data_IF_439359440328
#
_entry.id   IF_439359440328
#
_cell.length_a   1.000
_cell.length_b   1.000
_cell.length_c   1.000
_cell.angle_alpha   90.00
_cell.angle_beta   90.00
_cell.angle_gamma   90.00
#
_symmetry.space_group_name_H-M   'P 1'
#
loop_
_entity.id
_entity.type
_entity.pdbx_description
1 polymer ?
#
# COMPACT_ATOMS: atom_id res chain seq x y z
N UNK A 1 13.14 -20.83 -1.61
CA UNK A 1 12.19 -21.39 -0.27
C UNK A 1 13.27 -20.79 0.66
N UNK A 2 12.90 -19.88 1.87
CA UNK A 2 13.26 -20.12 2.77
C UNK A 2 12.53 -21.08 3.61
N UNK A 3 12.98 -21.70 4.29
CA UNK A 3 13.17 -22.69 4.86
C UNK A 3 12.16 -22.56 6.70
N UNK A 4 11.00 -22.77 6.91
CA UNK A 4 11.02 -22.84 8.19
C UNK A 4 11.36 -22.44 9.25
N UNK A 5 12.59 -23.23 9.02
CA UNK A 5 14.01 -23.06 10.47
C UNK A 5 14.64 -21.30 9.95
N UNK A 6 14.41 -20.71 8.79
CA UNK A 6 14.77 -19.21 8.55
C UNK A 6 13.58 -18.53 9.33
N UNK A 7 12.71 -19.15 9.58
CA UNK A 7 11.40 -18.03 10.04
C UNK A 7 11.72 -17.84 11.75
N UNK A 8 12.37 -18.66 12.32
CA UNK A 8 12.76 -19.15 13.76
C UNK A 8 13.76 -18.44 14.38
N UNK A 9 15.04 -18.05 13.05
CA UNK A 9 16.22 -17.85 13.44
C UNK A 9 16.00 -16.24 13.92
N UNK A 10 14.96 -16.11 13.99
CA UNK A 10 14.63 -14.22 14.30
C UNK A 10 14.19 -14.01 16.00
N UNK A 11 14.32 -15.14 16.45
CA UNK A 11 14.40 -15.09 17.87
C UNK A 11 13.49 -14.69 18.72
N UNK A 12 12.21 -15.49 19.54
CA UNK A 12 10.98 -15.17 20.26
C UNK A 12 10.40 -16.90 21.08
N UNK A 13 10.63 -16.33 22.39
CA UNK A 13 10.20 -17.67 23.26
C UNK A 13 8.94 -17.27 23.16
N UNK A 14 8.24 -19.03 23.20
CA UNK A 14 6.87 -19.96 23.14
C UNK A 14 5.70 -19.05 24.39
N UNK A 15 5.14 -18.16 24.18
CA UNK A 15 3.82 -17.97 24.52
C UNK A 15 2.89 -16.92 24.12
N UNK A 16 2.70 -15.62 23.29
CA UNK A 16 1.84 -15.28 21.94
C UNK A 16 2.16 -15.95 20.76
N UNK A 17 2.84 -16.70 20.13
CA UNK A 17 3.30 -17.26 18.96
C UNK A 17 2.30 -17.51 17.81
N UNK A 18 1.20 -17.51 18.09
CA UNK A 18 -0.39 -18.38 17.08
C UNK A 18 -0.54 -17.06 16.67
N UNK A 19 -0.85 -16.47 17.38
CA UNK A 19 -1.51 -14.94 16.68
C UNK A 19 -0.52 -14.20 15.94
N UNK A 20 0.18 -13.39 16.59
CA UNK A 20 2.06 -12.76 15.62
C UNK A 20 2.31 -13.49 14.93
N UNK A 21 2.56 -14.78 15.03
CA UNK A 21 2.99 -15.69 13.46
C UNK A 21 2.39 -15.82 12.72
N UNK A 22 0.72 -16.09 13.11
CA UNK A 22 -0.33 -16.31 11.75
C UNK A 22 0.03 -14.79 10.99
N UNK A 23 -0.11 -13.95 11.92
CA UNK A 23 -0.14 -12.40 11.22
C UNK A 23 0.92 -11.87 10.65
N UNK A 24 2.20 -12.28 10.93
CA UNK A 24 3.35 -12.02 9.80
C UNK A 24 3.13 -13.19 8.89
N UNK A 25 2.84 -14.35 8.80
CA UNK A 25 2.61 -15.29 7.84
C UNK A 25 1.66 -14.35 6.90
N UNK A 26 0.45 -14.13 7.57
CA UNK A 26 -0.56 -13.35 6.54
C UNK A 26 0.17 -12.35 5.54
N UNK A 27 0.21 -11.07 6.26
CA UNK A 27 1.12 -10.11 5.96
C UNK A 27 2.22 -10.80 4.83
N UNK A 28 2.63 -11.99 4.96
CA UNK A 28 3.99 -12.14 3.95
C UNK A 28 3.11 -12.33 2.78
N UNK A 29 2.00 -13.03 2.99
CA UNK A 29 1.72 -13.55 1.66
C UNK A 29 1.03 -12.26 1.07
N UNK A 30 0.36 -11.56 1.51
CA UNK A 30 -0.03 -10.15 0.69
C UNK A 30 1.23 -9.29 0.24
N UNK A 31 2.59 -9.06 0.40
CA UNK A 31 3.32 -8.87 0.60
C UNK A 31 3.88 -9.61 -0.69
N UNK A 32 4.14 -11.02 -0.90
CA UNK A 32 4.45 -11.72 -2.10
C UNK A 32 3.30 -11.19 -3.35
N UNK A 33 1.81 -11.38 -3.09
CA UNK A 33 1.22 -11.45 -3.79
C UNK A 33 0.72 -10.01 -4.87
N UNK A 34 1.71 -8.93 -4.27
CA UNK A 34 1.96 -7.85 -4.91
C UNK A 34 2.92 -7.82 -5.95
N UNK A 35 3.79 -9.03 -6.49
CA UNK A 35 4.75 -9.01 -6.88
C UNK A 35 5.91 -8.47 -6.79
N UNK A 36 7.37 -9.38 -7.84
CA UNK A 36 8.37 -8.32 -7.19
C UNK A 36 9.60 -7.98 -8.80
N UNK A 37 10.19 -7.21 -8.58
CA UNK A 37 10.79 -6.98 -9.73
C UNK A 37 11.73 -7.98 -10.18
N UNK A 38 11.34 -8.69 -11.60
CA UNK A 38 12.39 -9.48 -11.76
C UNK A 38 13.57 -8.87 -12.58
N UNK A 39 15.02 -9.12 -12.40
CA UNK A 39 16.12 -8.36 -12.77
C UNK A 39 16.11 -10.15 -13.87
N UNK A 40 16.22 -9.81 -15.23
CA UNK A 40 16.45 -10.64 -16.43
C UNK A 40 17.51 -11.63 -16.12
N UNK A 41 17.71 -12.54 -16.23
CA UNK A 41 19.18 -13.45 -15.96
C UNK A 41 20.32 -13.30 -16.76
N UNK A 42 20.20 -11.60 -17.34
CA UNK A 42 21.30 -11.41 -18.21
C UNK A 42 22.33 -10.24 -17.55
N UNK A 43 21.42 -9.76 -16.35
CA UNK A 43 22.18 -8.11 -15.75
C UNK A 43 21.70 -7.27 -16.54
N UNK A 44 21.27 -7.06 -17.90
CA UNK A 44 20.96 -6.32 -17.82
C UNK A 44 19.26 -5.59 -17.56
N UNK A 45 19.11 -4.39 -17.17
CA UNK A 45 18.18 -3.88 -17.15
C UNK A 45 17.22 -3.42 -18.50
N UNK A 46 16.74 -3.67 -18.66
CA UNK A 46 16.16 -3.20 -20.66
C UNK A 46 15.64 -2.03 -20.48
N UNK A 47 16.11 -0.95 -20.62
CA UNK A 47 15.63 0.75 -20.59
C UNK A 47 14.60 0.51 -20.40
N UNK A 48 13.89 0.99 -19.11
CA UNK A 48 12.55 1.51 -18.78
C UNK A 48 11.12 1.02 -19.24
N UNK A 49 11.23 -0.22 -18.96
CA UNK A 49 10.01 -1.31 -19.91
C UNK A 49 9.68 -2.28 -19.30
N UNK A 50 10.73 -3.05 -18.64
CA UNK A 50 10.46 -4.80 -18.71
C UNK A 50 10.05 -4.69 -16.54
N UNK A 51 9.35 -4.17 -16.66
CA UNK A 51 8.56 -4.01 -15.10
C UNK A 51 7.67 -5.15 -15.24
N UNK A 52 7.81 -6.14 -14.74
CA UNK A 52 6.57 -7.09 -15.07
C UNK A 52 6.33 -6.70 -13.03
N UNK A 53 4.92 -5.75 -12.94
CA UNK A 53 4.43 -5.63 -11.98
C UNK A 53 3.57 -7.27 -11.58
N UNK A 54 3.61 -7.60 -10.69
CA UNK A 54 2.63 -9.08 -9.91
C UNK A 54 3.53 -10.17 -10.67
N UNK A 55 4.71 -10.42 -10.62
CA UNK A 55 5.61 -11.52 -10.43
C UNK A 55 5.60 -12.06 -8.75
N UNK A 56 5.22 -13.38 -8.55
CA UNK A 56 5.18 -13.79 -7.65
C UNK A 56 6.35 -14.46 -6.85
N UNK A 57 7.22 -14.68 -5.75
CA UNK A 57 8.23 -15.26 -5.64
C UNK A 57 8.32 -16.43 -6.56
N UNK A 58 7.48 -17.59 -6.94
CA UNK A 58 7.80 -18.14 -7.79
C UNK A 58 7.58 -18.18 -9.04
N UNK A 59 7.58 -17.22 -9.72
CA UNK A 59 7.67 -16.21 -11.19
C UNK A 59 6.04 -16.45 -11.83
N UNK A 60 5.10 -16.20 -10.94
CA UNK A 60 3.65 -16.57 -11.54
C UNK A 60 3.01 -14.96 -11.54
N UNK A 61 2.88 -14.42 -12.97
CA UNK A 61 2.21 -13.33 -13.67
C UNK A 61 1.02 -13.05 -12.51
N UNK A 62 0.43 -12.03 -11.98
CA UNK A 62 -0.09 -11.65 -10.99
C UNK A 62 -1.51 -10.59 -11.86
N UNK A 63 -2.72 -11.02 -11.93
CA UNK A 63 -3.73 -10.54 -11.86
C UNK A 63 -3.38 -9.08 -11.48
N UNK A 64 -3.54 -7.90 -12.02
CA UNK A 64 -3.61 -6.13 -11.42
C UNK A 64 -4.78 -6.56 -10.42
N UNK A 65 -6.05 -6.74 -10.59
CA UNK A 65 -7.42 -7.11 -9.23
C UNK A 65 -6.39 -7.53 -8.19
N UNK A 66 -5.97 -8.66 -8.50
CA UNK A 66 -5.04 -9.29 -7.49
C UNK A 66 -4.43 -8.80 -6.48
N UNK A 67 -3.02 -7.74 -7.59
CA UNK A 67 -2.22 -7.19 -6.93
C UNK A 67 -2.94 -5.57 -5.96
N UNK A 68 -3.61 -5.38 -6.60
CA UNK A 68 -4.77 -4.07 -5.85
C UNK A 68 -5.15 -4.88 -4.22
N UNK A 69 -5.66 -5.87 -4.19
CA UNK A 69 -6.29 -6.66 -3.17
C UNK A 69 -5.36 -6.92 -2.11
N UNK A 70 -4.29 -7.32 -2.31
CA UNK A 70 -2.87 -7.55 -1.93
C UNK A 70 -2.12 -6.29 -1.17
N UNK A 71 -2.48 -4.84 -2.07
CA UNK A 71 -2.69 -3.66 -1.46
C UNK A 71 -2.97 -2.80 -0.37
N UNK A 72 -4.56 -3.75 -0.83
CA UNK A 72 -5.64 -3.26 0.29
C UNK A 72 -5.36 -4.00 1.92
N UNK A 73 -4.99 -5.09 1.72
CA UNK A 73 -4.51 -6.36 2.72
C UNK A 73 -3.90 -5.80 3.30
N UNK A 74 -2.18 -5.19 2.76
CA UNK A 74 -1.41 -4.51 3.64
C UNK A 74 -1.45 -3.35 4.08
N UNK A 75 -2.13 -2.43 3.80
CA UNK A 75 -3.18 -1.88 3.75
C UNK A 75 -4.08 -2.19 5.32
N UNK A 76 -4.59 -2.45 5.45
CA UNK A 76 -5.39 -2.77 6.50
C UNK A 76 -4.66 -3.56 7.85
N UNK A 77 -3.37 -4.17 7.70
CA UNK A 77 -2.57 -5.18 8.33
C UNK A 77 -1.98 -3.53 9.20
N UNK A 78 -1.44 -2.82 8.40
CA UNK A 78 -0.90 -1.22 9.10
C UNK A 78 -1.39 -0.96 9.81
N UNK A 79 -3.07 -0.47 9.14
CA UNK A 79 -4.07 0.40 9.67
C UNK A 79 -4.95 -0.34 11.37
N UNK A 80 -4.44 -1.67 11.24
CA UNK A 80 -5.10 -2.52 12.49
C UNK A 80 -3.30 -2.84 13.60
N UNK A 81 -2.32 -2.37 12.73
CA UNK A 81 -1.09 -2.48 14.02
C UNK A 81 -1.26 -2.20 15.09
N UNK A 82 -0.62 -2.32 16.24
CA UNK A 82 -1.07 -2.28 17.30
C UNK A 82 -0.18 -0.81 17.63
N UNK A 83 -0.40 -0.03 17.91
CA UNK A 83 0.30 1.68 18.37
C UNK A 83 1.41 1.36 19.48
N UNK A 84 1.04 0.68 20.40
CA UNK A 84 2.06 -0.01 21.57
C UNK A 84 3.44 -0.78 20.81
N UNK A 85 3.00 -1.35 20.30
CA UNK A 85 4.57 -2.56 19.59
C UNK A 85 4.63 -2.37 18.30
N UNK A 86 3.93 -1.65 17.11
CA UNK A 86 3.88 -1.67 15.88
C UNK A 86 4.93 -2.48 15.15
N UNK A 87 4.30 -3.72 15.31
CA UNK A 87 4.89 -4.93 14.49
C UNK A 87 4.63 -5.02 13.22
N UNK A 88 3.91 -4.66 12.82
CA UNK A 88 3.21 -4.64 11.11
C UNK A 88 4.23 -3.80 10.55
N UNK A 89 5.11 -2.14 10.79
CA UNK A 89 5.55 -1.57 10.50
C UNK A 89 6.93 -2.21 10.26
N UNK A 90 7.71 -2.62 11.27
CA UNK A 90 9.18 -3.45 11.54
C UNK A 90 8.86 -4.60 10.47
N UNK A 91 7.66 -5.21 10.23
CA UNK A 91 8.15 -6.17 9.57
C UNK A 91 7.55 -5.84 7.89
N UNK A 92 6.94 -5.02 7.56
CA UNK A 92 7.01 -4.48 6.22
C UNK A 92 8.15 -3.98 5.62
N UNK A 93 9.14 -3.25 6.96
CA UNK A 93 10.26 -2.77 6.52
C UNK A 93 11.03 -4.25 6.45
N UNK A 94 11.38 -5.32 7.28
CA UNK A 94 12.45 -6.01 7.42
C UNK A 94 11.94 -7.20 5.98
N UNK A 95 10.37 -7.16 5.67
CA UNK A 95 10.04 -8.12 4.43
C UNK A 95 10.61 -6.76 2.80
N UNK A 96 11.28 -5.76 2.98
CA UNK A 96 11.84 -5.00 2.00
C UNK A 96 10.28 -4.45 1.45
N UNK A 97 9.26 -4.42 2.23
CA UNK A 97 8.22 -3.57 0.91
C UNK A 97 8.17 -2.46 -0.04
N UNK A 98 9.04 -1.71 0.93
CA UNK A 98 9.14 -0.32 -0.27
C UNK A 98 10.24 -0.73 -0.84
N UNK A 99 11.23 -1.42 -0.54
CA UNK A 99 12.62 -1.74 -1.98
C UNK A 99 12.01 -2.47 -3.17
N UNK A 100 11.69 -3.47 -2.62
CA UNK A 100 11.65 -4.37 -3.52
C UNK A 100 10.05 -4.86 -4.50
N UNK A 101 9.18 -3.73 -3.45
CA UNK A 101 7.63 -3.64 -4.06
C UNK A 101 7.22 -2.85 -4.50
N UNK A 102 6.97 -1.89 -3.60
CA UNK A 102 6.14 -0.54 -4.21
C UNK A 102 7.16 0.04 -4.46
N UNK A 103 8.38 0.50 -4.51
CA UNK A 103 9.00 1.71 -5.49
C UNK A 103 9.01 1.30 -6.61
N UNK A 104 9.69 -0.06 -6.74
CA UNK A 104 9.47 -0.74 -8.27
C UNK A 104 7.95 -0.49 -9.50
N UNK A 105 6.88 -0.87 -8.22
CA UNK A 105 5.39 -0.53 -8.50
C UNK A 105 5.09 0.61 -9.34
N UNK A 106 5.38 1.77 -8.35
CA UNK A 106 5.87 3.34 -8.63
C UNK A 106 6.55 3.27 -9.70
N UNK A 107 7.25 3.31 -10.31
CA UNK A 107 7.76 3.44 -11.50
C UNK A 107 7.01 2.97 -12.56
N UNK A 108 6.74 2.00 -12.47
CA UNK A 108 6.56 1.02 -13.73
C UNK A 108 4.71 2.07 -13.91
N UNK A 109 3.93 2.32 -12.99
CA UNK A 109 2.95 3.17 -13.26
C UNK A 109 3.20 4.79 -14.06
N UNK A 110 4.40 5.05 -14.01
CA UNK A 110 4.91 6.77 -14.21
C UNK A 110 4.38 6.65 -16.02
N UNK A 111 4.10 5.27 -16.63
CA UNK A 111 3.65 5.38 -17.62
C UNK A 111 2.01 5.45 -18.69
N UNK A 112 1.72 4.78 -17.50
CA UNK A 112 0.43 4.80 -17.61
C UNK A 112 -0.73 5.64 -16.68
N UNK A 113 -1.56 6.71 -17.31
CA UNK A 113 -2.72 7.32 -17.08
C UNK A 113 -4.04 6.50 -16.22
N UNK A 114 -3.95 4.90 -16.82
CA UNK A 114 -5.50 5.06 -16.30
C UNK A 114 -5.29 3.66 -14.82
N UNK A 115 -4.48 3.68 -14.36
CA UNK A 115 -3.56 3.01 -13.24
C UNK A 115 -3.88 4.31 -11.67
N UNK A 116 -4.24 5.28 -12.02
CA UNK A 116 -4.45 6.39 -10.77
C UNK A 116 -4.56 5.64 -9.32
N UNK A 117 -5.46 4.71 -9.27
CA UNK A 117 -6.59 3.65 -8.08
C UNK A 117 -5.32 3.57 -7.45
N UNK A 118 -4.37 2.10 -8.37
CA UNK A 118 -3.59 1.35 -7.49
C UNK A 118 -2.38 2.64 -7.38
N UNK A 119 -1.87 3.30 -8.07
CA UNK A 119 -0.74 4.31 -7.54
C UNK A 119 -1.20 4.90 -6.02
N UNK A 120 -2.54 5.43 -6.28
CA UNK A 120 -2.69 5.94 -5.07
C UNK A 120 -3.25 4.91 -3.78
N UNK A 121 -3.62 3.75 -3.91
CA UNK A 121 -3.29 2.52 -3.06
C UNK A 121 -1.94 2.60 -2.07
N UNK A 122 -0.68 2.53 -3.53
CA UNK A 122 0.86 2.46 -3.06
C UNK A 122 1.14 3.65 -2.13
N UNK A 123 0.75 5.22 -2.70
CA UNK A 123 0.96 6.44 -1.93
C UNK A 123 -0.03 6.23 -0.27
N UNK A 124 -1.10 5.59 -0.17
CA UNK A 124 -1.81 5.20 0.94
C UNK A 124 -0.53 4.49 1.72
N UNK A 125 -0.62 3.34 1.53
CA UNK A 125 0.56 2.23 2.10
C UNK A 125 1.99 2.98 3.18
N UNK A 126 2.93 3.98 1.75
CA UNK A 126 3.84 4.76 2.29
C UNK A 126 3.96 5.97 3.36
N UNK A 127 2.60 6.65 3.36
CA UNK A 127 1.87 7.27 3.95
C UNK A 127 2.02 6.35 5.59
N UNK A 128 1.36 5.42 5.67
CA UNK A 128 1.06 4.99 7.23
C UNK A 128 2.45 4.32 7.32
N UNK A 129 3.57 3.62 6.47
CA UNK A 129 4.70 3.50 6.86
C UNK A 129 5.52 4.57 7.22
N UNK A 130 5.61 5.93 6.99
CA UNK A 130 6.30 6.99 7.17
C UNK A 130 5.67 7.65 8.37
N UNK A 131 4.69 7.42 9.72
CA UNK A 131 4.42 7.80 10.60
C UNK A 131 5.32 7.87 11.46
N UNK A 132 5.42 8.80 12.40
CA UNK A 132 6.65 8.86 13.36
C UNK A 132 6.38 8.07 14.44
N UNK A 133 7.01 7.49 15.09
CA UNK A 133 6.52 6.98 16.53
C UNK A 133 6.57 8.02 17.48
N UNK A 134 5.85 7.67 18.44
CA UNK A 134 6.27 8.46 19.30
C UNK A 134 7.21 8.93 20.46
N UNK A 135 7.53 10.05 21.38
CA UNK A 135 8.48 10.10 21.86
C UNK A 135 8.79 9.05 23.09
N UNK A 136 8.11 8.15 23.43
CA UNK A 136 8.02 7.25 24.70
C UNK A 136 8.09 5.74 24.46
N UNK A 137 7.66 5.54 22.71
CA UNK A 137 7.38 4.20 22.13
C UNK A 137 8.55 3.19 22.72
N UNK A 138 7.98 2.03 22.99
CA UNK A 138 9.16 0.99 23.96
C UNK A 138 10.11 0.58 22.44
N UNK A 139 9.54 0.30 21.25
CA UNK A 139 10.60 0.27 19.98
C UNK A 139 11.14 1.70 19.37
N UNK A 140 10.94 2.43 19.57
CA UNK A 140 10.92 3.96 18.78
C UNK A 140 12.16 3.93 18.47
N UNK A 141 13.67 3.15 18.80
CA UNK A 141 15.08 3.13 17.88
C UNK A 141 14.92 2.33 16.91
N UNK A 142 14.32 1.42 16.31
CA UNK A 142 14.07 -0.10 15.60
C UNK A 142 12.64 1.00 14.57
N UNK A 143 11.68 1.54 14.92
CA UNK A 143 10.80 2.21 14.20
C UNK A 143 11.42 3.28 13.70
N UNK A 144 12.74 3.95 14.17
CA UNK A 144 13.33 4.98 13.67
C UNK A 144 14.21 4.99 12.50
N UNK A 145 14.56 4.01 12.84
CA UNK A 145 15.83 3.28 11.90
C UNK A 145 15.09 2.53 10.58
N UNK A 146 13.50 1.76 10.77
CA UNK A 146 12.73 1.69 9.55
C UNK A 146 12.38 2.70 9.11
N UNK A 147 12.28 3.33 9.29
CA UNK A 147 11.45 4.87 8.56
C UNK A 147 12.57 5.56 7.92
N UNK A 148 14.31 5.75 8.39
CA UNK A 148 15.44 5.72 7.97
C UNK A 148 15.58 5.39 6.74
N UNK A 149 15.41 3.55 6.47
CA UNK A 149 15.46 3.58 5.35
C UNK A 149 14.23 3.26 5.03
N UNK A 150 13.22 3.42 4.87
CA UNK A 150 11.74 3.50 4.03
C UNK A 150 12.20 5.16 3.13
N UNK A 151 12.72 6.22 4.19
CA UNK A 151 12.94 7.45 2.95
C UNK A 151 13.50 6.92 2.17
N UNK A 152 15.06 6.80 2.55
CA UNK A 152 16.19 6.82 1.61
C UNK A 152 15.90 5.91 0.38
N UNK A 153 14.64 4.78 0.59
CA UNK A 153 14.52 4.22 -0.85
C UNK A 153 13.49 4.93 -1.48
N UNK A 154 12.96 6.12 -0.56
CA UNK A 154 12.05 6.92 -1.95
C UNK A 154 12.61 8.23 -2.32
N UNK A 155 14.05 8.05 -1.52
CA UNK A 155 14.89 8.97 -2.12
C UNK A 155 15.10 9.35 -3.91
N UNK A 156 14.50 7.67 -4.43
CA UNK A 156 14.77 8.03 -6.28
C UNK A 156 13.95 8.92 -6.68
N UNK A 157 14.94 9.81 -7.70
CA UNK A 157 14.59 10.44 -8.24
C UNK A 157 13.49 10.38 -9.48
N UNK A 158 13.11 9.20 -9.89
CA UNK A 158 12.60 8.13 -10.49
C UNK A 158 11.03 8.34 -9.86
N UNK A 159 11.33 7.72 -8.47
CA UNK A 159 9.98 7.79 -7.76
C UNK A 159 9.46 9.32 -7.68
N UNK A 160 9.77 10.21 -7.07
CA UNK A 160 9.86 11.47 -6.96
C UNK A 160 9.06 12.14 -8.72
N UNK A 161 9.66 11.88 -9.49
CA UNK A 161 8.66 12.66 -10.94
C UNK A 161 7.68 11.44 -11.25
N UNK A 162 7.73 10.72 -11.25
CA UNK A 162 6.79 9.56 -11.10
C UNK A 162 5.23 10.03 -10.24
N UNK A 163 5.55 10.31 -8.71
CA UNK A 163 4.50 11.05 -7.43
C UNK A 163 4.73 12.42 -8.36
N UNK A 164 5.20 13.13 -8.90
CA UNK A 164 4.83 15.06 -8.96
C UNK A 164 4.07 15.01 -10.49
N UNK A 165 4.33 13.32 -11.42
CA UNK A 165 3.28 13.67 -12.52
C UNK A 165 1.69 13.04 -12.11
N UNK A 166 1.71 12.37 -11.06
CA UNK A 166 0.27 10.98 -11.14
C UNK A 166 -0.27 12.85 -10.21
N UNK A 167 0.53 13.24 -9.21
CA UNK A 167 0.06 14.92 -8.13
C UNK A 167 -0.31 15.70 -9.50
N UNK A 168 0.09 16.20 -10.58
CA UNK A 168 -0.35 16.92 -10.83
C UNK A 168 -1.78 17.11 -12.12
N UNK A 169 -1.63 15.25 -12.76
CA UNK A 169 -2.84 14.79 -12.87
C UNK A 169 -4.23 14.98 -12.26
N UNK A 170 -3.74 14.61 -11.38
CA UNK A 170 -4.70 14.67 -10.01
C UNK A 170 -5.38 16.58 -10.03
N UNK A 171 -4.77 17.18 -9.59
CA UNK A 171 -4.74 18.57 -9.46
C UNK A 171 -5.71 19.37 -11.47
N UNK A 172 -5.38 18.73 -12.65
CA UNK A 172 -5.45 18.68 -13.44
C UNK A 172 -7.10 18.34 -13.59
N UNK A 173 -7.70 17.36 -12.75
CA UNK A 173 -9.16 16.52 -12.83
C UNK A 173 -9.89 17.21 -11.82
N UNK A 174 -9.33 17.66 -10.87
CA UNK A 174 -9.99 18.87 -9.90
C UNK A 174 -10.41 19.88 -10.06
N UNK A 175 -9.51 20.94 -11.16
CA UNK A 175 -9.87 21.82 -11.96
C UNK A 175 -10.28 21.88 -12.80
N UNK A 176 -11.22 20.62 -13.27
CA UNK A 176 -11.96 20.87 -14.61
C UNK A 176 -13.43 20.26 -14.00
N UNK A 177 -13.55 20.05 -12.41
CA UNK A 177 -14.82 19.48 -11.89
C UNK A 177 -15.35 20.88 -11.60
N UNK A 178 -16.78 20.76 -11.76
CA UNK A 178 -17.61 21.94 -11.67
C UNK A 178 -17.44 22.10 -9.90
N UNK A 179 -17.89 23.20 -9.68
CA UNK A 179 -17.91 23.11 -7.60
C UNK A 179 -19.13 22.62 -7.49
N UNK A 180 -19.07 21.59 -6.70
CA UNK A 180 -20.25 20.82 -5.78
C UNK A 180 -21.40 21.99 -5.84
N UNK A 181 -21.78 22.77 -6.55
CA UNK A 181 -23.13 22.86 -6.29
C UNK A 181 -24.40 21.56 -7.25
N UNK A 182 -24.49 21.02 -5.79
CA UNK A 182 -26.18 20.34 -5.93
C UNK A 182 -26.42 19.33 -4.63
N UNK A 183 -25.46 19.69 -3.60
CA UNK A 183 -25.80 18.41 -2.20
C UNK A 183 -27.04 18.99 -1.26
N UNK A 184 -28.10 20.18 -1.86
CA UNK A 184 -28.77 20.63 -0.71
C UNK A 184 -30.48 20.01 -1.62
N UNK A 185 -30.34 19.58 -2.13
CA UNK A 185 -31.97 19.10 -2.32
C UNK A 185 -32.62 17.40 -1.82
N UNK A 186 -31.92 17.42 -0.74
CA UNK A 186 -33.42 16.29 -0.48
C UNK A 186 -34.43 16.78 0.15
N UNK A 187 -35.49 16.58 -0.70
CA UNK A 187 -36.99 16.54 -0.22
C UNK A 187 -37.03 17.03 1.14
N UNK A 188 -37.63 17.63 1.55
CA UNK A 188 -38.26 18.05 3.36
C UNK A 188 -38.77 16.94 3.64
N UNK A 189 -39.01 16.54 4.79
CA UNK A 189 -39.50 15.39 5.37
C UNK A 189 -41.36 15.77 4.43
N UNK A 190 -41.34 17.24 5.04
CA UNK A 190 -42.46 17.98 4.45
C UNK A 190 -43.48 17.76 3.22
N UNK A 191 -42.24 17.23 2.66
CA UNK A 191 -42.89 16.94 0.64
C UNK A 191 -42.77 15.43 0.49
N UNK A 192 -42.15 14.64 1.00
CA UNK A 192 -42.65 13.61 1.16
C UNK A 192 -44.11 13.03 1.78
N UNK A 193 -44.82 14.04 2.92
CA UNK A 193 -45.99 13.51 3.40
C UNK A 193 -46.87 14.20 2.99
N UNK A 194 -46.81 14.96 1.59
CA UNK A 194 -48.12 15.54 0.90
C UNK A 194 -48.01 14.57 -0.38
N UNK A 195 -46.59 13.80 -0.87
CA UNK A 195 -46.86 13.02 -1.77
C UNK A 195 -47.84 11.64 -1.67
N UNK A 196 -47.44 11.17 -0.56
CA UNK A 196 -48.17 10.36 -0.09
C UNK A 196 -49.69 10.31 0.39
N UNK A 197 -50.41 11.53 0.84
CA UNK A 197 -51.43 11.83 0.74
C UNK A 197 -52.17 11.85 -0.60
N UNK A 198 -51.65 12.24 -1.42
CA UNK A 198 -52.23 12.33 -2.69
C UNK A 198 -52.34 11.21 -3.97
N UNK A 199 -51.50 10.06 -3.37
CA UNK A 199 -51.43 8.63 -3.81
C UNK A 199 -52.95 7.87 -3.06
N UNK A 200 -53.29 8.27 -2.09
CA UNK A 200 -54.43 7.24 -1.26
C UNK A 200 -56.03 8.12 -1.85
N UNK A 201 -56.08 9.12 -2.40
CA UNK A 201 -57.39 10.00 -2.47
C UNK A 201 -57.65 9.60 -4.51
#
# INVERSE_FOLDING_TARGET
MMDEAELDEFGYEIGDEGRLGKLKKDLWFSIDGIGQSVVNKEGKTTKDRDFVVGLTSKGEQLDPKEVENCLKDVLRFLKRDDDTEMWVHLWCNKLLLVRNRLVPLVRSLGGHEDDIKLFYQVVRILVELTVSPESGHPRRHELLQALRETKRELLDPRVFRTMNKQILHAFATLEKSPPADDADQQPSPDQQQQEQQEQEQ
#
